data_IF_489705443875
#
_entry.id   IF_489705443875
#
_cell.length_a   1.000
_cell.length_b   1.000
_cell.length_c   1.000
_cell.angle_alpha   90.00
_cell.angle_beta   90.00
_cell.angle_gamma   90.00
#
_symmetry.space_group_name_H-M   'P 1'
#
loop_
_entity.id
_entity.type
_entity.pdbx_description
1 polymer ?
#
# COMPACT_ATOMS: atom_id res chain seq x y z
N UNK A 1 -12.12 7.17 1.34
CA UNK A 1 -11.41 6.18 1.71
C UNK A 1 -9.98 6.17 1.54
N UNK A 2 -9.15 5.80 3.03
CA UNK A 2 -7.94 6.10 3.10
C UNK A 2 -7.00 5.45 2.56
N UNK A 3 -6.18 5.85 1.93
CA UNK A 3 -4.75 5.06 0.92
C UNK A 3 -3.53 5.43 1.71
N UNK A 4 -2.35 4.35 1.68
CA UNK A 4 -1.40 4.40 2.72
C UNK A 4 -0.30 3.33 2.10
N UNK A 5 0.40 4.45 1.63
CA UNK A 5 1.67 3.20 0.78
C UNK A 5 3.16 3.63 1.54
N UNK A 6 3.54 2.27 2.33
CA UNK A 6 4.50 1.93 2.98
C UNK A 6 5.37 1.42 2.27
N UNK A 7 7.12 1.94 2.61
CA UNK A 7 7.89 1.55 1.57
C UNK A 7 8.99 1.21 2.64
N UNK A 8 9.83 0.08 2.64
CA UNK A 8 11.11 0.05 3.30
C UNK A 8 12.22 0.61 2.74
N UNK A 9 12.39 0.99 1.63
CA UNK A 9 14.22 1.27 0.72
C UNK A 9 13.22 3.20 0.07
N UNK A 10 14.47 4.34 0.61
CA UNK A 10 14.05 5.17 0.53
C UNK A 10 14.39 5.42 -1.84
N UNK A 11 13.70 6.64 -2.29
CA UNK A 11 14.33 6.50 -3.56
C UNK A 11 15.58 7.02 -3.44
N UNK A 12 16.51 6.04 -4.78
CA UNK A 12 17.55 6.32 -4.93
C UNK A 12 18.04 7.31 -6.18
N UNK A 13 16.67 7.68 -6.55
CA UNK A 13 17.00 8.46 -8.23
C UNK A 13 15.66 9.32 -8.06
N UNK A 14 16.68 11.02 -8.21
CA UNK A 14 15.55 12.08 -8.39
C UNK A 14 14.63 12.01 -9.28
N UNK A 15 14.23 11.15 -10.51
CA UNK A 15 13.33 10.67 -11.31
C UNK A 15 11.95 9.79 -10.94
N UNK A 16 12.48 8.95 -9.88
CA UNK A 16 11.32 8.39 -8.86
C UNK A 16 10.96 9.36 -7.92
N UNK A 17 11.37 10.01 -7.17
CA UNK A 17 10.64 11.03 -6.72
C UNK A 17 9.79 12.17 -7.31
N UNK A 18 10.32 12.83 -8.69
CA UNK A 18 9.65 13.50 -9.48
C UNK A 18 8.36 12.70 -10.10
N UNK A 19 8.49 11.14 -10.49
CA UNK A 19 7.39 10.44 -11.44
C UNK A 19 6.38 10.55 -10.06
N UNK A 20 6.89 9.99 -8.54
CA UNK A 20 5.92 9.55 -7.50
C UNK A 20 5.26 11.22 -6.88
N UNK A 21 5.82 12.50 -6.65
CA UNK A 21 5.20 13.39 -6.71
C UNK A 21 4.34 13.92 -8.01
N UNK A 22 4.43 13.89 -9.18
CA UNK A 22 3.36 14.03 -10.20
C UNK A 22 1.95 13.27 -10.07
N UNK A 23 2.45 11.90 -9.90
CA UNK A 23 1.12 10.96 -9.42
C UNK A 23 0.47 11.22 -8.46
N UNK A 24 1.22 11.41 -7.53
CA UNK A 24 0.53 11.40 -6.10
C UNK A 24 -0.22 13.17 -5.93
N UNK A 25 -0.12 14.09 -6.47
CA UNK A 25 -0.83 15.43 -6.76
C UNK A 25 -1.59 15.29 -8.01
N UNK A 26 -1.87 13.82 -8.89
CA UNK A 26 -2.85 14.06 -10.00
C UNK A 26 -3.92 13.25 -9.26
N UNK A 27 -3.52 11.81 -8.50
CA UNK A 27 -4.86 11.42 -7.80
C UNK A 27 -5.27 12.31 -6.46
N UNK A 28 -4.36 13.24 -6.02
CA UNK A 28 -5.33 14.15 -5.07
C UNK A 28 -5.82 15.03 -5.39
N UNK A 29 -5.96 15.72 -6.51
CA UNK A 29 -6.57 16.60 -7.06
C UNK A 29 -7.68 16.03 -8.28
N UNK A 30 -8.07 14.68 -8.24
CA UNK A 30 -9.27 13.39 -8.64
C UNK A 30 -10.38 13.45 -7.69
N UNK A 31 -9.93 13.81 -6.37
CA UNK A 31 -10.69 13.36 -5.41
C UNK A 31 -11.78 14.05 -5.29
N UNK A 32 -12.99 13.57 -6.02
CA UNK A 32 -14.11 12.89 -5.92
C UNK A 32 -14.85 12.88 -5.08
N UNK A 33 -14.18 12.74 -3.96
CA UNK A 33 -14.61 11.85 -2.29
C UNK A 33 -14.46 10.80 -2.53
N UNK A 34 -14.16 10.29 -3.11
CA UNK A 34 -13.59 8.22 -3.67
C UNK A 34 -12.38 8.34 -2.43
N UNK A 35 -10.92 9.25 -2.39
CA UNK A 35 -10.07 9.04 -1.70
C UNK A 35 -9.82 10.22 -0.66
N UNK A 36 -10.18 9.80 0.39
CA UNK A 36 -10.16 11.01 1.23
C UNK A 36 -8.77 11.80 2.14
N UNK A 37 -8.06 10.58 1.67
CA UNK A 37 -6.78 10.70 1.79
C UNK A 37 -5.88 10.09 1.46
N UNK A 38 -4.49 10.40 0.86
CA UNK A 38 -3.34 9.46 0.41
C UNK A 38 -2.02 9.73 1.29
N UNK A 39 -1.50 9.05 1.64
CA UNK A 39 0.05 9.46 2.09
C UNK A 39 0.75 8.41 1.95
N UNK A 40 1.93 8.64 1.74
CA UNK A 40 3.66 7.34 2.07
C UNK A 40 4.83 8.17 2.67
N UNK A 41 4.96 6.63 3.14
CA UNK A 41 5.71 6.46 4.64
C UNK A 41 6.75 5.46 4.39
N UNK A 42 8.21 5.76 4.82
CA UNK A 42 8.93 4.96 4.99
C UNK A 42 8.60 4.29 6.51
N UNK A 43 8.45 2.46 6.33
CA UNK A 43 8.59 2.05 7.58
C UNK A 43 9.69 0.65 7.66
N UNK A 44 9.83 0.18 8.91
CA UNK A 44 10.74 -0.78 9.21
C UNK A 44 9.54 -1.87 9.51
N UNK A 45 10.04 -3.23 9.50
CA UNK A 45 9.61 -4.32 9.23
C UNK A 45 8.97 -4.11 11.11
N UNK A 46 9.28 -3.86 11.97
CA UNK A 46 8.48 -4.04 13.40
C UNK A 46 7.60 -2.72 13.47
N UNK A 47 7.82 -1.82 12.77
CA UNK A 47 6.23 -0.98 12.57
C UNK A 47 5.53 -1.65 11.95
N UNK A 48 5.75 -2.43 10.77
CA UNK A 48 5.19 -2.76 9.74
C UNK A 48 3.86 -3.97 10.55
N UNK A 49 4.85 -5.01 10.88
CA UNK A 49 4.28 -6.17 11.72
C UNK A 49 3.34 -6.01 12.93
N UNK A 50 3.83 -4.83 13.70
CA UNK A 50 2.86 -3.89 14.64
C UNK A 50 1.65 -3.26 13.97
N UNK A 51 1.74 -2.73 12.31
CA UNK A 51 0.38 -2.65 11.67
C UNK A 51 -0.44 -3.80 11.39
N UNK A 52 0.46 -4.34 11.10
CA UNK A 52 -0.90 -6.19 10.49
C UNK A 52 -0.90 -6.54 11.95
N UNK A 53 -0.60 -6.71 13.01
CA UNK A 53 -1.29 -7.04 14.18
C UNK A 53 -2.27 -6.24 14.96
N UNK A 54 -2.30 -4.99 14.66
CA UNK A 54 -3.02 -3.75 15.60
C UNK A 54 -4.44 -3.50 14.27
N UNK A 55 -4.48 -4.08 12.77
CA UNK A 55 -5.54 -4.04 12.02
C UNK A 55 -7.42 -4.17 12.03
N UNK A 56 -7.91 -2.96 11.73
CA UNK A 56 -9.10 -3.63 12.22
C UNK A 56 -9.81 -4.33 11.31
N UNK A 57 -10.77 -4.59 11.12
CA UNK A 57 -11.41 -5.54 10.20
C UNK A 57 -11.96 -4.80 8.89
N UNK A 58 -12.49 -3.26 8.93
CA UNK A 58 -12.13 -2.57 7.90
C UNK A 58 -10.92 -2.16 7.07
N UNK A 59 -10.14 -1.88 7.11
CA UNK A 59 -8.72 -2.18 6.99
C UNK A 59 -8.41 -3.55 6.05
N UNK A 60 -7.69 -3.11 4.43
CA UNK A 60 -6.86 -3.77 4.18
C UNK A 60 -5.25 -3.60 4.11
N UNK A 61 -4.60 -4.55 4.29
CA UNK A 61 -2.71 -4.58 3.71
C UNK A 61 -2.90 -5.49 2.54
N UNK A 62 -2.10 -4.95 1.85
CA UNK A 62 -1.37 -5.47 0.57
C UNK A 62 -0.29 -5.26 0.22
N UNK A 63 0.56 -6.69 0.41
CA UNK A 63 2.04 -6.66 0.02
C UNK A 63 1.86 -6.40 -1.46
N UNK A 64 3.12 -5.89 -1.88
CA UNK A 64 3.16 -5.69 -3.11
C UNK A 64 4.55 -6.53 -3.19
N UNK A 65 3.95 -7.86 -3.97
CA UNK A 65 5.13 -9.04 -3.85
C UNK A 65 4.94 -9.92 -5.51
N UNK A 66 6.35 -9.93 -6.38
CA UNK A 66 6.38 -10.62 -7.20
C UNK A 66 5.57 -12.20 -7.30
N UNK A 67 5.43 -13.05 -6.63
CA UNK A 67 4.76 -14.13 -6.24
C UNK A 67 3.34 -14.26 -6.07
N UNK A 68 2.53 -12.51 -5.25
CA UNK A 68 0.96 -12.71 -6.06
C UNK A 68 0.46 -12.54 -7.23
N UNK A 69 -1.02 -12.45 -6.36
CA UNK A 69 -2.09 -11.95 -7.77
C UNK A 69 -1.55 -11.61 -8.90
N UNK A 70 -1.86 -11.84 -9.82
CA UNK A 70 -1.81 -10.90 -11.23
C UNK A 70 -3.25 -10.37 -11.09
N UNK A 71 -3.27 -9.05 -10.95
CA UNK A 71 -4.35 -8.03 -10.77
C UNK A 71 -4.63 -7.00 -12.24
N UNK A 72 -6.06 -7.51 -12.58
CA UNK A 72 -6.18 -6.49 -14.07
C UNK A 72 -6.41 -5.16 -13.74
N UNK A 73 -6.31 -4.23 -14.40
CA UNK A 73 -7.00 -2.48 -14.18
C UNK A 73 -8.44 -2.71 -13.60
N UNK A 74 -9.08 -3.42 -14.08
CA UNK A 74 -10.83 -3.44 -13.80
C UNK A 74 -10.88 -4.47 -12.29
N UNK A 75 -10.25 -5.31 -12.21
CA UNK A 75 -10.31 -6.12 -10.62
C UNK A 75 -9.42 -4.81 -9.86
N UNK A 76 -8.34 -4.74 -9.45
CA UNK A 76 -7.58 -2.97 -8.91
C UNK A 76 -8.85 -2.14 -8.89
N UNK A 77 -9.89 -1.84 -9.89
CA UNK A 77 -10.32 -0.75 -9.77
C UNK A 77 -11.39 -1.56 -8.73
N UNK A 78 -12.27 -2.92 -8.87
CA UNK A 78 -13.12 -3.01 -7.94
C UNK A 78 -12.60 -3.75 -6.12
N UNK A 79 -11.23 -3.76 -6.71
CA UNK A 79 -10.84 -3.93 -4.89
C UNK A 79 -10.50 -2.31 -4.65
N UNK A 80 -10.13 -1.50 -5.23
CA UNK A 80 -10.62 0.19 -4.64
C UNK A 80 -11.72 0.91 -4.04
N UNK A 81 -12.66 0.43 -4.89
CA UNK A 81 -13.83 0.92 -4.96
C UNK A 81 -15.04 0.28 -4.93
N UNK A 82 -14.76 -1.13 -4.88
CA UNK A 82 -15.95 -2.07 -4.61
C UNK A 82 -16.48 -2.53 -3.39
N UNK A 83 -14.66 -2.67 -2.97
CA UNK A 83 -14.81 -3.32 -1.46
C UNK A 83 -15.13 -2.62 -0.25
N UNK A 84 -15.97 -2.48 0.81
CA UNK A 84 -16.38 -1.27 1.82
C UNK A 84 -14.87 -1.46 3.09
N UNK A 85 -13.61 -1.30 2.48
CA UNK A 85 -12.42 -1.16 3.16
C UNK A 85 -12.55 0.55 3.36
N UNK A 86 -12.46 1.30 4.76
CA UNK A 86 -12.34 2.41 5.24
C UNK A 86 -11.03 2.72 4.81
N UNK A 87 -10.20 1.93 5.03
CA UNK A 87 -8.03 2.29 4.68
C UNK A 87 -7.58 0.64 3.88
N UNK A 88 -6.80 1.46 2.87
CA UNK A 88 -6.21 0.13 2.57
C UNK A 88 -4.44 1.00 2.28
N UNK A 89 -3.88 0.13 2.75
CA UNK A 89 -2.46 -0.02 3.32
C UNK A 89 -1.44 -0.77 1.99
N UNK A 90 -0.91 -0.38 1.37
CA UNK A 90 -0.03 -0.71 0.25
C UNK A 90 1.21 -0.73 0.73
N UNK A 91 1.76 -2.43 0.67
CA UNK A 91 3.49 -2.56 1.11
C UNK A 91 3.96 -2.38 0.21
N UNK A 92 5.26 -1.67 -0.26
CA UNK A 92 6.14 -2.18 -0.90
C UNK A 92 7.85 -2.94 -0.18
N UNK A 93 7.99 -3.80 -0.26
CA UNK A 93 9.44 -4.69 0.32
C UNK A 93 10.39 -3.99 -0.01
N UNK A 94 11.44 -4.25 1.04
CA UNK A 94 12.84 -3.91 0.49
C UNK A 94 13.25 -4.54 -0.85
N UNK A 95 14.85 -4.25 -1.19
CA UNK A 95 15.83 -4.85 -1.97
C UNK A 95 15.43 -6.40 -1.87
N UNK A 96 15.73 -6.79 -0.37
CA UNK A 96 15.22 -8.33 -0.60
C UNK A 96 13.89 -8.79 -0.20
N UNK A 97 12.96 -8.13 -0.64
CA UNK A 97 11.62 -8.24 -0.34
C UNK A 97 10.86 -8.14 1.11
N UNK A 98 10.44 -9.08 1.27
CA UNK A 98 9.62 -9.60 2.62
C UNK A 98 9.92 -10.27 3.44
N UNK A 99 10.17 -9.94 4.75
CA UNK A 99 10.46 -11.21 5.89
C UNK A 99 9.24 -12.12 5.45
N UNK A 100 9.77 -13.52 6.08
CA UNK A 100 8.79 -14.62 6.24
C UNK A 100 7.86 -14.87 7.11
N UNK A 101 8.21 -13.50 8.56
CA UNK A 101 7.19 -13.44 9.36
C UNK A 101 6.24 -12.57 8.62
N UNK A 102 6.37 -11.16 7.98
CA UNK A 102 5.49 -10.38 7.23
C UNK A 102 4.75 -11.14 6.39
N UNK A 103 4.82 -12.30 5.74
CA UNK A 103 4.29 -13.05 4.63
C UNK A 103 3.39 -13.98 5.52
N UNK A 104 3.83 -14.72 6.46
CA UNK A 104 3.09 -15.72 7.16
C UNK A 104 2.07 -14.83 7.65
N UNK A 105 2.35 -13.83 8.48
CA UNK A 105 1.00 -12.71 9.34
C UNK A 105 0.36 -11.95 8.31
N UNK A 106 0.67 -11.81 7.23
CA UNK A 106 -0.10 -11.34 5.71
C UNK A 106 -0.79 -12.42 5.49
N UNK A 107 -1.06 -13.92 5.22
CA UNK A 107 -1.74 -14.69 4.61
C UNK A 107 -2.50 -15.49 5.52
N UNK A 108 -2.46 -15.31 7.09
CA UNK A 108 -3.33 -16.06 7.85
C UNK A 108 -3.84 -14.83 8.30
N UNK A 109 -4.60 -14.09 7.23
CA UNK A 109 -5.80 -12.82 7.44
C UNK A 109 -6.82 -13.12 6.71
#
# INVERSE_FOLDING_TARGET
MDIEILYHDKFKFKQEDFLFKMYLNRITKISNNLISKIKAEKISDKSLIKKIKLKKGTEAIILLDEKGEKVTTEKFKHLLFGTSFSKILFVLGGTDGFSEEIINLSNKQ
#
